data_IF_818313411205
#
_entry.id   IF_818313411205
#
_cell.length_a   1.000
_cell.length_b   1.000
_cell.length_c   1.000
_cell.angle_alpha   90.00
_cell.angle_beta   90.00
_cell.angle_gamma   90.00
#
_symmetry.space_group_name_H-M   'P 1'
#
loop_
_entity.id
_entity.type
_entity.pdbx_description
1 polymer ?
#
# COMPACT_ATOMS: atom_id res chain seq x y z
N UNK A 1 -9.54 5.28 -10.16
CA UNK A 1 -9.99 3.60 -9.95
C UNK A 1 -10.76 3.53 -9.09
N UNK A 2 -10.76 4.05 -7.76
CA UNK A 2 -11.97 4.12 -6.54
C UNK A 2 -13.22 3.96 -7.40
N UNK A 3 -13.56 4.72 -8.21
CA UNK A 3 -15.12 5.48 -9.01
C UNK A 3 -15.32 4.08 -9.26
N UNK A 4 -14.32 3.00 -9.90
CA UNK A 4 -15.07 1.76 -10.75
C UNK A 4 -15.11 0.46 -10.07
N UNK A 5 -16.39 -0.05 -10.42
CA UNK A 5 -17.09 -0.74 -9.85
C UNK A 5 -16.22 -2.26 -9.66
N UNK A 6 -15.38 -2.03 -10.60
CA UNK A 6 -14.81 -3.47 -10.95
C UNK A 6 -13.88 -4.17 -10.08
N UNK A 7 -13.56 -5.58 -9.62
CA UNK A 7 -12.62 -6.33 -8.97
C UNK A 7 -11.00 -5.98 -9.41
N UNK A 8 -11.11 -5.90 -10.47
CA UNK A 8 -9.78 -6.00 -11.33
C UNK A 8 -9.33 -4.07 -11.01
N UNK A 9 -10.10 -3.04 -10.71
CA UNK A 9 -9.79 -1.96 -10.32
C UNK A 9 -9.77 -1.36 -8.56
N UNK A 10 -10.01 -2.27 -7.78
CA UNK A 10 -9.69 -2.41 -6.87
C UNK A 10 -8.18 -3.21 -6.48
N UNK A 11 -8.01 -4.65 -7.25
CA UNK A 11 -6.22 -4.86 -7.46
C UNK A 11 -5.86 -3.75 -7.91
N UNK A 12 -5.65 -2.75 -8.99
CA UNK A 12 -5.02 -2.19 -9.70
C UNK A 12 -4.40 -1.03 -8.18
N UNK A 13 -5.62 -0.39 -7.93
CA UNK A 13 -5.51 0.35 -6.76
C UNK A 13 -4.56 -0.07 -5.63
N UNK A 14 -4.96 -0.74 -4.75
CA UNK A 14 -4.47 -1.62 -4.13
C UNK A 14 -3.33 -2.00 -4.48
N UNK A 15 -2.62 -2.97 -5.31
CA UNK A 15 -1.39 -2.62 -5.67
C UNK A 15 -0.70 -1.29 -5.91
N UNK A 16 -1.08 -0.20 -6.64
CA UNK A 16 -0.35 0.60 -6.64
C UNK A 16 0.17 1.11 -5.69
N UNK A 17 -0.79 1.25 -4.59
CA UNK A 17 -0.91 2.00 -3.34
C UNK A 17 0.09 1.00 -2.52
N UNK A 18 -0.04 -0.07 -2.48
CA UNK A 18 1.27 -0.79 -1.67
C UNK A 18 2.28 -1.06 -2.33
N UNK A 19 2.45 -0.93 -3.79
CA UNK A 19 4.03 -0.38 -4.57
C UNK A 19 4.64 0.82 -4.11
N UNK A 20 3.63 1.89 -4.30
CA UNK A 20 4.11 2.94 -3.73
C UNK A 20 4.51 2.96 -1.97
N UNK A 21 4.18 2.44 -1.44
CA UNK A 21 4.03 2.11 0.01
C UNK A 21 5.14 1.34 0.11
N UNK A 22 5.32 0.90 -0.58
CA UNK A 22 6.57 -0.05 -0.44
C UNK A 22 7.83 0.33 -0.57
N UNK A 23 7.91 1.01 -1.66
CA UNK A 23 8.94 1.56 -2.46
C UNK A 23 9.56 0.30 -3.14
N UNK A 24 8.42 -0.33 -3.62
CA UNK A 24 9.12 -1.78 -3.89
C UNK A 24 9.15 -1.81 -5.86
N UNK A 25 9.99 -2.78 -6.42
CA UNK A 25 9.97 -3.32 -7.56
C UNK A 25 8.01 -3.96 -7.92
N UNK A 26 7.86 -4.10 -9.14
CA UNK A 26 6.55 -4.94 -8.91
C UNK A 26 6.47 -6.17 -8.47
N UNK A 27 7.56 -6.88 -9.50
CA UNK A 27 7.65 -8.17 -8.98
C UNK A 27 7.87 -8.63 -7.53
N UNK A 28 8.45 -7.94 -7.00
CA UNK A 28 8.41 -7.67 -5.42
C UNK A 28 6.90 -7.66 -4.66
N UNK A 29 6.16 -6.41 -5.46
CA UNK A 29 4.63 -6.55 -4.78
C UNK A 29 3.58 -7.64 -5.14
N UNK A 30 4.31 -8.37 -6.51
CA UNK A 30 3.43 -9.06 -6.51
C UNK A 30 4.03 -10.59 -6.12
N UNK A 31 4.76 -10.50 -5.90
CA UNK A 31 5.36 -11.49 -4.47
C UNK A 31 5.14 -11.44 -3.15
N UNK A 32 4.66 -10.69 -2.96
CA UNK A 32 4.29 -10.76 -1.64
C UNK A 32 2.88 -11.78 -0.82
N UNK A 33 3.57 -12.64 -0.01
CA UNK A 33 3.03 -13.65 0.69
C UNK A 33 1.94 -12.69 1.75
N UNK A 34 0.72 -13.39 2.45
CA UNK A 34 0.32 -13.58 3.19
C UNK A 34 1.15 -13.70 4.54
N UNK A 35 1.79 -14.41 4.02
CA UNK A 35 3.27 -15.20 5.10
C UNK A 35 4.33 -13.96 5.29
N UNK A 36 4.83 -12.70 4.61
CA UNK A 36 5.55 -11.58 4.91
C UNK A 36 4.67 -10.42 5.73
N UNK A 37 3.33 -10.72 6.04
CA UNK A 37 2.78 -9.24 6.71
C UNK A 37 2.56 -9.32 8.22
N UNK A 38 2.69 -8.78 8.71
CA UNK A 38 2.69 -8.90 10.59
C UNK A 38 2.15 -7.03 10.61
N UNK A 39 1.18 -6.98 11.85
CA UNK A 39 1.23 -5.86 12.54
C UNK A 39 2.19 -5.94 13.68
N UNK A 40 3.26 -4.81 13.72
CA UNK A 40 3.39 -4.59 15.07
C UNK A 40 3.17 -3.14 15.47
N UNK A 41 3.22 -2.53 16.62
CA UNK A 41 2.83 -1.01 16.83
C UNK A 41 1.90 -0.67 15.98
N UNK A 42 1.87 0.57 15.39
CA UNK A 42 1.10 0.86 14.50
C UNK A 42 1.58 1.29 12.82
N UNK A 43 1.91 0.14 12.80
CA UNK A 43 2.43 -0.20 11.18
C UNK A 43 2.22 -1.48 11.12
N UNK A 44 1.54 -1.54 9.48
CA UNK A 44 1.81 -2.82 9.20
C UNK A 44 3.30 -3.00 8.37
N UNK A 45 3.83 -4.20 8.29
CA UNK A 45 5.18 -4.90 8.35
C UNK A 45 5.21 -5.75 7.06
N UNK A 46 6.14 -5.33 6.46
CA UNK A 46 6.47 -6.17 5.14
C UNK A 46 8.26 -7.21 5.36
N UNK A 47 8.02 -8.18 5.06
CA UNK A 47 9.44 -8.87 5.31
C UNK A 47 9.42 -9.56 3.49
N UNK A 48 10.41 -8.94 3.04
CA UNK A 48 10.66 -9.22 1.83
C UNK A 48 11.00 -10.64 1.74
N UNK A 49 11.32 -11.59 1.33
CA UNK A 49 11.85 -12.92 0.65
C UNK A 49 13.44 -12.31 -0.15
N UNK A 50 13.27 -11.97 -0.99
CA UNK A 50 14.40 -11.43 -1.94
C UNK A 50 14.48 -9.58 -1.62
N UNK A 51 15.64 -9.05 -1.91
CA UNK A 51 16.19 -7.32 -2.09
C UNK A 51 16.67 -7.39 -3.35
N UNK A 52 17.00 -6.56 -3.76
CA UNK A 52 18.01 -6.18 -4.89
C UNK A 52 19.66 -5.63 -4.69
N UNK A 53 19.83 -5.70 -3.47
CA UNK A 53 20.99 -4.99 -3.09
C UNK A 53 21.61 -6.45 -1.86
N UNK A 54 20.68 -7.60 -1.95
CA UNK A 54 21.16 -8.18 -1.06
C UNK A 54 21.18 -9.82 -1.93
N UNK A 55 22.19 -9.75 -2.91
CA UNK A 55 22.92 -11.08 -3.75
C UNK A 55 23.42 -11.90 -2.86
N UNK A 56 23.80 -11.72 -1.47
CA UNK A 56 24.52 -12.59 -1.10
C UNK A 56 23.15 -13.77 0.19
N UNK A 57 22.44 -13.04 0.14
CA UNK A 57 21.21 -13.71 1.31
C UNK A 57 21.58 -13.61 2.95
N UNK A 58 22.83 -12.70 3.08
CA UNK A 58 23.16 -12.45 4.40
C UNK A 58 22.99 -11.33 5.58
N UNK A 59 22.01 -10.92 4.59
CA UNK A 59 21.55 -9.73 5.27
C UNK A 59 19.82 -9.88 6.17
N UNK A 60 20.04 -9.27 7.36
CA UNK A 60 18.69 -9.13 7.99
C UNK A 60 17.57 -8.99 6.92
N UNK A 61 16.25 -9.93 7.39
CA UNK A 61 14.87 -9.16 6.54
C UNK A 61 14.46 -8.53 7.59
N UNK A 62 14.85 -7.08 7.48
CA UNK A 62 14.03 -5.94 7.91
C UNK A 62 13.40 -5.74 6.98
N UNK A 63 11.96 -5.29 8.08
CA UNK A 63 10.58 -5.45 7.64
C UNK A 63 10.72 -3.66 6.44
N UNK A 64 9.91 -3.43 5.80
CA UNK A 64 9.03 -2.11 5.52
C UNK A 64 7.75 -1.90 6.18
N UNK A 65 7.79 -0.20 6.59
CA UNK A 65 6.95 -0.07 7.64
C UNK A 65 5.97 0.42 6.94
N UNK A 66 4.66 0.03 6.38
CA UNK A 66 3.31 1.01 6.10
C UNK A 66 2.18 1.52 7.25
N UNK A 67 2.49 2.08 6.69
CA UNK A 67 1.33 3.49 8.00
C UNK A 67 -0.18 3.61 7.16
N UNK A 68 -1.33 4.05 7.71
CA UNK A 68 -2.39 4.31 7.39
C UNK A 68 -2.20 5.95 7.41
N UNK A 69 -2.85 6.59 6.31
CA UNK A 69 -3.27 7.84 6.28
C UNK A 69 -4.78 8.12 6.56
N UNK A 70 -5.50 7.83 7.94
CA UNK A 70 -6.73 8.57 7.76
C UNK A 70 -7.23 9.79 7.58
N UNK A 71 -5.98 11.04 6.84
CA UNK A 71 -6.49 12.21 6.64
C UNK A 71 -6.99 12.31 4.80
N UNK A 72 -6.26 11.14 3.87
CA UNK A 72 -5.89 10.89 2.74
C UNK A 72 -6.37 10.02 2.59
N UNK A 73 -8.06 9.23 2.29
CA UNK A 73 -8.55 8.06 2.40
C UNK A 73 -8.12 7.15 0.95
N UNK A 74 -7.92 7.84 0.14
CA UNK A 74 -7.62 7.56 -1.62
C UNK A 74 -6.38 7.16 -1.55
N UNK A 75 -5.55 7.15 -0.80
CA UNK A 75 -4.39 6.88 -1.00
C UNK A 75 -3.80 5.98 0.29
N UNK A 76 -4.25 5.76 1.37
CA UNK A 76 -4.53 5.10 2.23
C UNK A 76 -4.16 3.82 2.12
N UNK A 77 -3.11 3.23 2.16
CA UNK A 77 -2.71 1.53 2.23
C UNK A 77 -3.47 0.67 3.25
N UNK A 78 -3.99 0.80 4.10
CA UNK A 78 -4.80 0.07 4.88
C UNK A 78 -5.66 0.06 4.63
N UNK A 79 -6.81 1.29 4.37
CA UNK A 79 -7.55 1.44 3.30
C UNK A 79 -7.49 0.54 1.91
N UNK A 80 -6.76 0.51 1.04
CA UNK A 80 -6.80 0.42 0.19
C UNK A 80 -6.46 -1.69 0.22
N UNK A 81 -5.85 -1.59 1.34
CA UNK A 81 -5.84 -3.38 1.13
C UNK A 81 -7.08 -3.97 1.77
N UNK A 82 -7.89 -3.35 2.74
CA UNK A 82 -9.71 -3.51 3.38
C UNK A 82 -10.29 -3.56 2.07
N UNK A 83 -10.60 -2.65 0.85
CA UNK A 83 -11.15 -2.17 -0.05
C UNK A 83 -11.01 -3.67 -0.94
N UNK A 84 -9.84 -3.66 -1.12
CA UNK A 84 -9.23 -5.18 -1.72
C UNK A 84 -9.73 -6.52 -1.65
N UNK A 85 -9.17 -6.79 -0.11
CA UNK A 85 -9.77 -7.84 0.39
C UNK A 85 -11.34 -8.27 0.27
N UNK A 86 -11.95 -6.85 1.01
CA UNK A 86 -13.49 -6.92 1.01
C UNK A 86 -14.15 -7.14 -0.56
N UNK A 87 -13.18 -7.31 -1.94
CA UNK A 87 -14.19 -7.18 -3.10
C UNK A 87 -13.35 -8.54 -3.81
N UNK A 88 -11.95 -9.64 -2.87
CA UNK A 88 -11.68 -10.23 -3.43
C UNK A 88 -12.09 -11.74 -2.42
N UNK A 89 -11.76 -13.00 -3.08
CA UNK A 89 -12.36 -13.97 -2.54
C UNK A 89 -10.65 -14.85 -2.45
N UNK A 90 -10.54 -15.04 -1.38
CA UNK A 90 -9.52 -15.73 -0.73
C UNK A 90 -9.65 -17.22 -1.37
N UNK A 91 -8.75 -17.60 -2.01
CA UNK A 91 -8.40 -18.88 -2.73
C UNK A 91 -7.99 -19.95 -2.00
N UNK A 92 -7.17 -19.59 -1.23
CA UNK A 92 -6.07 -20.62 -0.18
C UNK A 92 -4.91 -20.21 -0.95
N UNK A 93 -4.60 -19.58 -1.39
CA UNK A 93 -3.24 -19.18 -1.80
C UNK A 93 -2.74 -18.13 -1.04
N UNK A 94 -1.52 -18.55 -0.37
CA UNK A 94 -0.62 -17.52 0.23
C UNK A 94 -0.02 -16.13 -0.20
N UNK A 95 -0.49 -16.02 -1.58
CA UNK A 95 -0.15 -14.47 -2.30
C UNK A 95 -1.07 -14.04 -1.89
N UNK A 96 -0.14 -12.40 -1.54
CA UNK A 96 -1.96 -11.15 -1.71
C UNK A 96 -2.35 -10.68 -3.13
N UNK A 97 -1.64 -11.21 -3.80
CA UNK A 97 -2.52 -10.84 -5.31
C UNK A 97 -2.51 -12.27 -5.69
N UNK A 98 -3.45 -12.75 -5.90
CA UNK A 98 -3.33 -14.49 -6.19
C UNK A 98 -3.80 -14.17 -8.28
N UNK A 99 -3.45 -15.32 -8.81
CA UNK A 99 -3.86 -15.48 -10.06
C UNK A 99 -2.20 -14.95 -10.53
N UNK A 100 -2.11 -15.55 -12.30
CA UNK A 100 -0.71 -15.67 -13.03
C UNK A 100 -0.85 -13.92 -13.71
N UNK A 101 0.60 -13.76 -13.78
CA UNK A 101 0.44 -12.60 -14.90
C UNK A 101 -0.43 -11.63 -14.71
N UNK A 102 0.29 -10.69 -13.51
CA UNK A 102 -0.21 -9.85 -12.42
C UNK A 102 0.20 -8.81 -13.07
N UNK A 103 1.41 -8.88 -13.89
CA UNK A 103 1.76 -7.22 -14.60
C UNK A 103 0.91 -6.85 -15.63
N UNK A 104 0.50 -7.74 -16.18
CA UNK A 104 0.01 -7.71 -17.56
C UNK A 104 -1.78 -7.09 -17.02
N UNK A 105 -1.78 -8.09 -15.70
CA UNK A 105 -3.79 -7.32 -15.18
C UNK A 105 -2.96 -6.32 -15.04
N UNK A 106 -2.35 -5.32 -14.58
CA UNK A 106 -2.22 -4.23 -13.58
C UNK A 106 -2.15 -3.36 -15.13
N UNK A 107 -1.19 -3.62 -15.76
CA UNK A 107 -1.34 -3.28 -17.11
C UNK A 107 -2.76 -2.78 -17.71
N UNK A 108 -3.20 -4.06 -17.83
CA UNK A 108 -4.91 -3.57 -18.67
C UNK A 108 -5.30 -2.44 -17.74
N UNK A 109 -5.31 -2.20 -16.50
CA UNK A 109 -6.06 -1.44 -15.50
C UNK A 109 -5.63 0.12 -15.69
N UNK A 110 -4.23 -0.08 -16.33
CA UNK A 110 -3.36 1.19 -16.46
C UNK A 110 -3.42 2.22 -17.52
N UNK A 111 -3.51 0.95 -18.60
CA UNK A 111 -4.01 1.60 -19.74
C UNK A 111 -5.42 2.48 -20.03
N UNK A 112 -6.18 2.08 -19.30
CA UNK A 112 -7.54 2.02 -19.28
C UNK A 112 -7.99 3.52 -18.47
N UNK A 113 -7.06 3.39 -17.63
CA UNK A 113 -7.39 4.84 -16.49
C UNK A 113 -6.16 5.85 -16.86
N UNK A 114 -5.53 6.01 -17.87
CA UNK A 114 -5.07 6.54 -18.52
C UNK A 114 -5.47 7.10 -19.66
N UNK A 115 -6.84 6.25 -20.53
CA UNK A 115 -7.56 6.95 -21.56
C UNK A 115 -8.51 7.64 -20.74
N UNK A 116 -8.51 7.47 -19.73
CA UNK A 116 -10.25 8.22 -19.32
C UNK A 116 -9.65 9.74 -19.77
N UNK A 117 -11.08 10.63 -19.73
CA UNK A 117 -10.51 11.76 -20.40
C UNK A 117 -10.28 13.07 -19.55
N UNK A 118 -10.91 12.49 -17.96
CA UNK A 118 -10.21 13.60 -16.88
C UNK A 118 -8.73 13.50 -16.89
N UNK A 119 -8.33 11.91 -16.92
CA UNK A 119 -7.01 11.36 -16.07
C UNK A 119 -5.65 12.43 -17.54
N UNK A 120 -6.52 12.44 -18.53
CA UNK A 120 -5.42 12.34 -20.01
C UNK A 120 -5.47 14.40 -19.83
N UNK A 121 -6.56 14.78 -19.66
CA UNK A 121 -6.70 16.02 -19.47
C UNK A 121 -5.68 16.78 -18.37
N UNK A 122 -5.48 15.97 -17.23
CA UNK A 122 -4.80 16.09 -16.13
C UNK A 122 -3.02 15.99 -16.52
N UNK A 123 -2.71 14.61 -17.01
CA UNK A 123 -1.59 14.55 -17.44
C UNK A 123 -0.79 15.58 -18.26
N UNK A 124 -1.67 16.64 -19.67
CA UNK A 124 -1.67 17.07 -20.48
C UNK A 124 -1.24 18.28 -19.16
N UNK A 125 -2.12 18.40 -18.99
CA UNK A 125 -1.88 19.96 -17.94
C UNK A 125 -0.69 19.63 -17.09
N UNK A 126 -0.38 18.80 -16.99
CA UNK A 126 1.50 18.82 -16.24
C UNK A 126 2.25 18.50 -17.11
N UNK A 127 1.73 18.83 -18.39
CA UNK A 127 3.03 18.55 -19.64
C UNK A 127 3.54 16.99 -19.56
N UNK A 128 2.69 16.06 -19.29
CA UNK A 128 3.38 14.58 -19.24
C UNK A 128 2.80 13.65 -20.21
N UNK A 129 3.64 12.56 -20.72
CA UNK A 129 2.63 12.09 -21.89
C UNK A 129 2.29 10.72 -20.91
N UNK A 130 1.29 10.11 -21.33
CA UNK A 130 0.81 8.86 -20.77
C UNK A 130 2.06 7.16 -21.10
N UNK A 131 2.59 7.64 -21.60
CA UNK A 131 3.34 6.71 -21.94
C UNK A 131 5.14 6.63 -20.89
N UNK A 132 5.05 7.81 -20.30
CA UNK A 132 6.14 8.03 -19.38
C UNK A 132 5.63 7.57 -18.12
N UNK A 133 5.12 7.00 -18.37
CA UNK A 133 4.58 6.39 -16.43
C UNK A 133 4.59 5.26 -16.91
N UNK A 134 4.63 4.55 -15.93
CA UNK A 134 4.64 2.97 -16.10
C UNK A 134 4.77 2.49 -14.28
N UNK A 135 4.87 1.35 -14.28
CA UNK A 135 5.45 0.22 -13.10
C UNK A 135 6.42 0.56 -12.28
N UNK A 136 7.58 1.35 -12.81
CA UNK A 136 8.60 1.74 -12.55
C UNK A 136 8.20 3.02 -11.25
N UNK A 137 7.08 3.93 -11.85
CA UNK A 137 6.90 4.96 -11.41
C UNK A 137 6.35 4.81 -10.17
N UNK A 138 5.94 3.79 -9.41
CA UNK A 138 5.56 3.72 -8.41
C UNK A 138 6.85 3.83 -7.19
N UNK A 139 7.98 3.01 -7.37
CA UNK A 139 8.87 3.17 -6.86
C UNK A 139 9.99 4.10 -6.86
N UNK A 140 10.44 4.74 -7.94
CA UNK A 140 10.92 6.15 -8.03
C UNK A 140 10.57 6.88 -7.80
N UNK A 141 8.98 7.43 -7.91
CA UNK A 141 8.29 8.39 -7.52
C UNK A 141 8.30 8.60 -5.84
N UNK A 142 7.76 7.47 -5.14
CA UNK A 142 8.33 7.39 -3.95
C UNK A 142 9.75 7.98 -3.09
N UNK A 143 10.23 7.25 -4.00
CA UNK A 143 11.21 7.75 -3.94
C UNK A 143 12.21 8.98 -3.80
N UNK A 144 11.68 9.79 -4.98
CA UNK A 144 11.48 11.55 -5.36
C UNK A 144 11.01 12.23 -4.06
N UNK A 145 9.39 11.69 -4.08
CA UNK A 145 8.68 12.65 -2.79
C UNK A 145 8.97 12.43 -1.88
N UNK A 146 9.93 11.70 -0.80
CA UNK A 146 10.87 10.89 0.03
C UNK A 146 11.55 12.02 0.10
N UNK A 147 12.42 12.15 -0.63
CA UNK A 147 13.80 12.96 -0.85
C UNK A 147 13.57 14.36 -0.87
N UNK A 148 12.81 14.61 -1.87
CA UNK A 148 12.24 16.42 -2.53
C UNK A 148 11.34 16.87 -1.76
N UNK A 149 9.99 16.43 -1.29
CA UNK A 149 9.08 16.71 -1.00
C UNK A 149 8.96 17.51 0.18
N UNK A 150 9.81 17.57 0.79
CA UNK A 150 10.26 19.02 2.64
C UNK A 150 11.64 18.43 2.57
N UNK A 151 11.62 19.98 3.58
CA UNK A 151 12.88 20.44 3.89
C UNK A 151 13.45 19.11 5.23
N UNK A 152 12.07 18.90 5.99
CA UNK A 152 12.11 17.39 6.91
C UNK A 152 12.04 16.10 6.34
N UNK A 153 12.49 16.30 4.79
CA UNK A 153 12.78 14.86 4.46
C UNK A 153 13.58 13.97 4.92
N UNK A 154 12.88 12.46 5.01
CA UNK A 154 13.67 11.26 5.81
C UNK A 154 15.42 11.33 5.14
N UNK A 155 16.36 10.86 5.60
CA UNK A 155 17.22 10.93 5.51
C UNK A 155 17.81 9.95 3.81
N UNK A 156 18.40 10.34 2.99
CA UNK A 156 18.85 9.81 1.96
C UNK A 156 18.83 8.02 1.82
N UNK A 157 19.20 8.15 3.02
CA UNK A 157 20.20 6.50 3.58
C UNK A 157 18.80 5.60 3.60
N UNK A 158 17.85 6.25 4.57
CA UNK A 158 16.71 5.28 4.65
C UNK A 158 15.85 5.38 2.97
N UNK A 159 16.13 6.55 2.86
CA UNK A 159 15.26 6.46 1.05
C UNK A 159 16.06 5.03 0.18
N UNK A 160 17.28 5.23 0.24
CA UNK A 160 17.74 4.67 -0.75
C UNK A 160 17.78 2.93 -0.31
N UNK A 161 17.80 2.57 0.95
CA UNK A 161 17.63 1.16 1.75
C UNK A 161 16.37 0.64 1.38
N UNK A 162 15.39 1.38 1.55
CA UNK A 162 14.10 1.09 1.22
C UNK A 162 13.53 0.99 -0.13
N UNK A 163 14.28 1.75 -1.33
CA UNK A 163 14.47 1.72 -2.38
C UNK A 163 15.19 0.44 -2.70
N UNK A 164 15.56 -0.18 -1.74
CA UNK A 164 16.19 -1.04 -2.39
C UNK A 164 17.46 -1.00 -3.83
N UNK A 165 18.09 0.39 -3.35
CA UNK A 165 19.71 0.62 -4.17
C UNK A 165 20.27 0.68 -3.62
N UNK A 166 21.55 0.77 -4.25
CA UNK A 166 22.82 -0.17 -3.70
C UNK A 166 23.46 2.10 -3.16
N UNK A 167 24.01 1.71 -1.86
CA UNK A 167 24.36 3.39 -1.80
C UNK A 167 25.59 3.56 -2.46
N UNK A 168 26.73 2.52 -2.92
CA UNK A 168 27.66 2.61 -3.31
C UNK A 168 29.19 2.45 -2.17
N UNK A 169 29.98 2.22 -2.84
CA UNK A 169 31.13 2.52 -1.73
C UNK A 169 31.38 2.31 -0.86
N UNK A 170 32.40 2.97 0.35
CA UNK A 170 32.07 2.79 1.67
C UNK A 170 30.69 2.65 2.13
N UNK A 171 30.11 3.63 1.79
CA UNK A 171 28.61 3.38 2.49
C UNK A 171 28.08 2.57 2.31
N UNK A 172 27.98 1.35 2.07
CA UNK A 172 27.28 0.18 1.87
C UNK A 172 28.14 -0.64 2.85
N UNK A 173 29.06 -0.40 3.37
CA UNK A 173 29.68 -1.02 4.40
C UNK A 173 29.06 -0.89 6.11
N UNK A 174 28.77 0.68 6.04
CA UNK A 174 28.79 1.35 7.08
C UNK A 174 27.14 2.03 7.69
N UNK A 175 26.63 1.73 6.43
CA UNK A 175 25.52 2.83 6.16
C UNK A 175 24.24 1.24 6.26
N UNK A 176 23.76 1.20 7.27
CA UNK A 176 22.43 -0.36 7.44
C UNK A 176 21.03 0.51 8.06
N UNK A 177 20.25 -1.27 7.43
CA UNK A 177 18.96 -0.43 7.25
C UNK A 177 19.18 -0.21 8.94
N UNK A 178 18.06 1.34 9.47
CA UNK A 178 18.05 1.19 10.98
C UNK A 178 16.21 1.04 10.78
N UNK A 179 15.01 0.65 11.68
CA UNK A 179 13.94 0.65 12.03
C UNK A 179 13.20 1.75 11.94
N UNK A 180 13.83 3.00 12.49
CA UNK A 180 13.14 4.24 13.00
C UNK A 180 13.66 4.96 11.43
N UNK A 181 14.72 4.77 10.79
CA UNK A 181 14.70 5.74 9.70
C UNK A 181 13.75 5.04 8.37
N UNK A 182 13.59 3.94 8.02
CA UNK A 182 12.47 3.15 7.76
C UNK A 182 11.01 3.97 8.37
N UNK A 183 10.61 3.69 8.92
CA UNK A 183 9.86 4.33 9.62
C UNK A 183 9.12 5.64 9.50
N UNK A 184 10.15 6.41 9.93
CA UNK A 184 9.88 8.08 9.06
C UNK A 184 9.62 8.08 7.62
N UNK A 185 10.46 7.39 6.74
CA UNK A 185 10.00 6.95 5.35
C UNK A 185 8.80 6.60 4.80
N UNK A 186 8.17 5.72 5.76
CA UNK A 186 6.91 4.69 5.82
C UNK A 186 5.23 5.57 6.06
N UNK A 187 5.85 6.78 7.00
CA UNK A 187 5.30 7.77 7.30
C UNK A 187 4.82 8.78 6.19
N UNK A 188 6.21 9.05 5.62
CA UNK A 188 6.12 10.28 4.68
C UNK A 188 5.31 9.56 3.19
N UNK A 189 5.85 8.16 3.37
CA UNK A 189 5.34 7.56 1.89
C UNK A 189 3.47 7.53 1.57
N UNK A 190 3.56 7.61 2.92
CA UNK A 190 1.79 7.27 2.94
C UNK A 190 1.28 8.94 2.90
N UNK A 191 1.75 9.80 2.78
CA UNK A 191 1.23 11.24 2.89
C UNK A 191 0.85 11.83 3.88
N UNK A 192 1.51 10.90 4.88
CA UNK A 192 1.42 12.10 6.63
C UNK A 192 1.99 13.61 6.50
N UNK A 193 1.57 14.33 6.85
CA UNK A 193 2.14 15.80 6.63
C UNK A 193 3.36 15.96 7.67
N UNK A 194 4.68 15.77 7.37
CA UNK A 194 5.77 16.08 7.88
C UNK A 194 5.93 16.91 8.60
N UNK A 195 5.00 18.34 8.56
CA UNK A 195 5.38 19.37 9.47
C UNK A 195 4.33 19.91 10.51
N UNK A 196 3.69 18.84 10.47
CA UNK A 196 2.14 18.43 11.52
C UNK A 196 2.70 17.45 12.55
N UNK A 197 1.99 17.55 13.82
CA UNK A 197 1.44 16.59 14.76
C UNK A 197 0.75 15.75 14.56
N UNK A 198 0.36 15.34 13.30
CA UNK A 198 -1.02 14.92 12.65
C UNK A 198 0.32 13.68 11.38
N UNK A 199 1.57 14.46 11.68
CA UNK A 199 2.85 13.20 10.73
C UNK A 199 2.63 11.83 12.02
N UNK A 200 2.11 11.74 13.09
CA UNK A 200 2.41 10.62 13.56
C UNK A 200 0.70 10.33 14.02
N UNK A 201 -0.24 10.60 13.00
CA UNK A 201 -1.58 9.79 13.29
C UNK A 201 -1.80 8.55 13.26
N UNK A 202 -2.20 7.82 14.10
CA UNK A 202 -2.90 6.34 14.26
C UNK A 202 -3.68 5.98 13.08
N UNK A 203 -3.33 4.35 12.66
CA UNK A 203 -4.23 4.00 11.98
C UNK A 203 -5.87 3.94 12.77
N UNK A 204 -6.83 3.87 11.71
CA UNK A 204 -8.14 3.92 12.88
C UNK A 204 -8.31 2.33 13.28
N UNK A 205 -8.80 2.04 14.12
CA UNK A 205 -8.76 1.31 15.49
C UNK A 205 -10.17 0.67 16.14
N UNK A 206 -10.52 0.01 16.67
CA UNK A 206 -11.23 -0.24 17.82
C UNK A 206 -10.84 -0.27 19.00
N UNK A 207 -11.71 0.36 20.14
CA UNK A 207 -10.99 -0.06 21.74
C UNK A 207 -10.92 -1.11 21.96
N UNK A 208 -11.43 -1.71 21.50
CA UNK A 208 -11.57 -3.23 21.97
C UNK A 208 -11.89 -4.32 21.11
N UNK A 209 -11.53 -5.42 20.59
CA UNK A 209 -12.24 -6.59 19.79
C UNK A 209 -13.18 -7.39 20.57
N UNK A 210 -14.44 -7.18 20.08
CA UNK A 210 -15.57 -7.85 20.57
C UNK A 210 -16.03 -8.71 19.57
N UNK A 211 -16.97 -9.20 20.14
CA UNK A 211 -18.11 -10.40 18.98
C UNK A 211 -18.28 -9.62 17.93
N UNK A 212 -18.53 -8.28 17.70
CA UNK A 212 -19.21 -7.67 17.27
C UNK A 212 -18.05 -7.63 15.52
N UNK A 213 -16.74 -6.93 15.97
CA UNK A 213 -15.74 -6.68 15.30
C UNK A 213 -15.51 -8.15 14.89
N UNK A 214 -15.22 -9.49 15.50
CA UNK A 214 -15.24 -10.51 14.73
C UNK A 214 -15.87 -10.98 13.72
N UNK A 215 -17.48 -10.74 13.91
CA UNK A 215 -18.36 -11.15 12.96
C UNK A 215 -18.41 -10.16 11.78
N UNK A 216 -17.88 -8.62 12.03
CA UNK A 216 -17.51 -7.79 10.90
C UNK A 216 -15.96 -8.17 10.15
N UNK A 217 -15.35 -8.51 10.41
CA UNK A 217 -14.22 -9.31 9.86
C UNK A 217 -14.57 -10.49 8.73
N UNK A 218 -15.44 -11.38 9.50
CA UNK A 218 -15.72 -12.65 8.89
C UNK A 218 -16.74 -12.49 7.37
N UNK A 219 -17.56 -11.20 7.76
CA UNK A 219 -18.44 -10.59 7.00
C UNK A 219 -17.73 -10.33 5.65
N UNK A 220 -16.76 -9.59 6.17
CA UNK A 220 -16.37 -8.34 5.20
C UNK A 220 -15.32 -9.59 4.34
N UNK A 221 -14.74 -10.39 4.93
CA UNK A 221 -13.20 -10.83 4.54
C UNK A 221 -13.57 -12.59 5.06
N UNK A 222 -14.61 -13.05 3.88
CA UNK A 222 -14.66 -14.44 4.01
C UNK A 222 -14.01 -15.34 3.04
N UNK A 223 -13.53 -16.16 4.08
CA UNK A 223 -12.42 -17.33 3.78
C UNK A 223 -10.80 -16.94 4.29
N UNK A 224 -10.71 -15.61 4.62
CA UNK A 224 -9.16 -15.00 5.66
C UNK A 224 -8.89 -15.52 6.66
N UNK A 225 -7.90 -16.35 5.93
CA UNK A 225 -6.75 -16.76 7.33
C UNK A 225 -6.18 -16.29 8.37
N UNK A 226 -6.54 -17.04 9.23
CA UNK A 226 -6.92 -16.57 10.75
C UNK A 226 -5.96 -15.55 11.39
N UNK A 227 -4.04 -16.06 10.95
CA UNK A 227 -3.04 -15.56 10.80
C UNK A 227 -3.53 -13.97 10.51
N UNK A 228 -3.98 -13.83 9.55
CA UNK A 228 -4.29 -11.95 8.77
C UNK A 228 -5.43 -11.50 9.70
N UNK A 229 -6.19 -11.94 11.07
CA UNK A 229 -7.08 -11.75 11.73
C UNK A 229 -6.57 -10.21 12.17
N UNK A 230 -5.79 -10.19 13.03
CA UNK A 230 -5.28 -8.64 13.39
C UNK A 230 -5.18 -7.70 12.59
N UNK A 231 -4.51 -8.13 11.45
CA UNK A 231 -4.17 -7.13 9.87
C UNK A 231 -5.68 -6.75 9.97
N UNK A 232 -6.87 -7.58 9.45
CA UNK A 232 -7.83 -7.37 8.68
C UNK A 232 -8.72 -6.80 10.07
N UNK A 233 -8.65 -6.90 11.18
CA UNK A 233 -8.96 -5.62 12.15
C UNK A 233 -8.84 -4.43 11.73
N UNK A 234 -7.92 -4.00 11.56
CA UNK A 234 -7.70 -2.41 11.26
C UNK A 234 -7.91 -2.06 9.45
N UNK A 235 -7.72 -2.92 8.84
CA UNK A 235 -8.43 -3.16 7.80
C UNK A 235 -10.30 -2.85 7.86
N UNK A 236 -10.50 -3.40 8.74
CA UNK A 236 -11.83 -3.41 8.63
C UNK A 236 -12.29 -1.73 9.55
N UNK A 237 -11.48 -1.55 10.56
CA UNK A 237 -11.89 -0.38 11.26
C UNK A 237 -11.19 1.16 10.21
N UNK A 238 -10.48 0.72 9.77
CA UNK A 238 -10.55 1.49 8.23
C UNK A 238 -12.17 2.16 7.22
N UNK A 239 -12.10 0.87 6.68
CA UNK A 239 -13.66 0.89 5.99
C UNK A 239 -14.58 1.29 6.54
N UNK A 240 -14.68 1.35 8.45
CA UNK A 240 -16.11 1.49 9.21
C UNK A 240 -15.70 2.96 9.42
N UNK A 241 -14.48 4.08 9.71
CA UNK A 241 -13.83 4.90 9.83
C UNK A 241 -14.03 6.38 8.19
N UNK A 242 -14.06 5.27 7.26
CA UNK A 242 -14.08 6.13 6.38
C UNK A 242 -15.53 5.71 4.99
N UNK A 243 -16.30 5.34 5.58
CA UNK A 243 -17.65 5.05 5.48
C UNK A 243 -17.95 6.15 4.89
N UNK A 244 -18.06 7.00 5.00
CA UNK A 244 -18.91 8.26 4.33
C UNK A 244 -18.10 8.96 3.13
N UNK A 245 -17.02 8.73 3.34
CA UNK A 245 -15.84 9.29 2.20
C UNK A 245 -16.14 7.95 1.15
N UNK A 246 -16.13 6.83 1.26
CA UNK A 246 -16.69 5.63 0.30
C UNK A 246 -17.97 5.57 -0.02
N UNK A 247 -18.87 5.85 0.58
CA UNK A 247 -20.14 6.12 0.01
C UNK A 247 -20.38 7.61 -0.87
N UNK A 248 -19.50 8.54 -0.80
CA UNK A 248 -19.61 9.40 -1.57
C UNK A 248 -18.71 9.38 -3.03
N UNK A 249 -17.75 8.53 -2.68
CA UNK A 249 -16.70 8.14 -3.67
C UNK A 249 -16.88 6.98 -4.89
N UNK A 250 -17.70 5.88 -3.88
CA UNK A 250 -17.99 4.57 -4.86
C UNK A 250 -18.74 4.93 -5.79
N UNK A 251 -19.44 3.98 -7.17
CA UNK A 251 -20.02 3.60 -8.02
C UNK A 251 -21.41 3.10 -6.88
N UNK A 252 -22.70 3.38 -6.84
CA UNK A 252 -23.59 3.33 -5.75
C UNK A 252 -24.02 1.32 -6.39
N UNK A 253 -22.84 0.92 -7.58
CA UNK A 253 -22.98 -0.32 -7.95
C UNK A 253 -22.08 -1.37 -7.29
N UNK A 254 -20.69 -0.73 -6.61
CA UNK A 254 -20.04 -1.09 -5.67
C UNK A 254 -19.99 -2.03 -5.00
N UNK A 255 -19.89 -3.37 -5.22
CA UNK A 255 -19.95 -4.49 -4.39
C UNK A 255 -19.67 -4.12 -2.86
N UNK A 256 -18.90 -3.69 -2.81
CA UNK A 256 -18.42 -3.33 -1.02
C UNK A 256 -19.71 -2.18 -0.36
N UNK A 257 -20.76 -1.65 -1.25
CA UNK A 257 -21.67 -1.08 -0.95
C UNK A 257 -22.92 -2.15 -0.33
N UNK A 258 -22.78 -3.35 -0.84
CA UNK A 258 -24.13 -4.24 -0.97
C UNK A 258 -23.26 -5.41 0.49
N UNK A 259 -22.31 -5.29 0.92
CA UNK A 259 -21.84 -5.90 2.52
C UNK A 259 -22.64 -5.32 3.74
N UNK A 260 -22.71 -6.05 4.59
CA UNK A 260 -23.34 -5.73 5.41
C UNK A 260 -23.23 -4.69 6.90
N UNK A 261 -22.01 -3.90 6.29
CA UNK A 261 -21.46 -3.18 7.09
C UNK A 261 -22.09 -1.49 6.54
N UNK A 262 -21.86 -1.68 4.87
CA UNK A 262 -22.12 -0.58 4.56
C UNK A 262 -24.20 -0.63 3.68
#
# INVERSE_FOLDING_TARGET
MMAHSSKEMAFAHAYMVIAWNLMCRSSNAFGIRHSHMEWRGDALQIYFAHMKNDQGSDRPRDPRHIYANPLQPSICPILALGLYWASSNFDGSDLLFPGSNQYERFRKCWLRLLREEYVTAELKRQGLDATELGTHSMRKGSATFCSSGSTACPSSTAVHLRAGWSLGGVQNTYLRYEAAGDMHVGRTVAGLPTESYKFLTLAPHFDCRDASVETGIKLMFPGLPERLGYIAEYCLASLVYHSSFLRGTLSPKHHLLETPIF
#
